data_IF_701483563184
#
_entry.id   IF_701483563184
#
_cell.length_a   1.000
_cell.length_b   1.000
_cell.length_c   1.000
_cell.angle_alpha   90.00
_cell.angle_beta   90.00
_cell.angle_gamma   90.00
#
_symmetry.space_group_name_H-M   'P 1'
#
loop_
_entity.id
_entity.type
_entity.pdbx_description
1 polymer ?
#
# COMPACT_ATOMS: atom_id res chain seq x y z
N UNK A 1 -3.59 8.12 -16.96
CA UNK A 1 -3.20 7.83 -18.46
C UNK A 1 -1.18 8.59 -17.92
N UNK A 2 -1.03 9.49 -16.98
CA UNK A 2 0.19 9.63 -17.06
C UNK A 2 1.06 8.77 -16.49
N UNK A 3 0.73 7.80 -15.44
CA UNK A 3 1.64 6.50 -14.92
C UNK A 3 1.78 5.82 -15.80
N UNK A 4 0.45 5.62 -16.91
CA UNK A 4 0.63 4.40 -17.68
C UNK A 4 1.82 4.97 -18.92
N UNK A 5 1.99 5.73 -18.87
CA UNK A 5 2.42 6.54 -20.08
C UNK A 5 4.32 6.40 -19.48
N UNK A 6 4.36 6.87 -18.33
CA UNK A 6 5.59 7.03 -17.40
C UNK A 6 6.40 5.05 -17.40
N UNK A 7 5.17 4.46 -17.43
CA UNK A 7 5.64 3.21 -17.20
C UNK A 7 5.89 2.61 -19.15
N UNK A 8 5.39 3.31 -19.88
CA UNK A 8 6.06 2.66 -21.60
C UNK A 8 7.17 3.00 -21.50
N UNK A 9 7.31 4.26 -20.86
CA UNK A 9 9.16 4.75 -21.20
C UNK A 9 9.85 4.24 -20.18
N UNK A 10 9.59 4.01 -19.27
CA UNK A 10 10.41 2.95 -18.46
C UNK A 10 10.75 1.62 -18.87
N UNK A 11 9.88 1.03 -19.50
CA UNK A 11 9.60 -0.42 -19.82
C UNK A 11 10.48 -0.34 -21.58
N UNK A 12 10.51 0.83 -22.41
CA UNK A 12 11.45 0.85 -23.03
C UNK A 12 13.35 1.42 -22.39
N UNK A 13 13.05 2.20 -21.89
CA UNK A 13 14.19 2.33 -20.94
C UNK A 13 15.13 1.19 -20.39
N UNK A 14 14.60 0.69 -19.72
CA UNK A 14 14.93 -0.75 -19.16
C UNK A 14 15.42 -1.72 -20.40
N UNK A 15 14.51 -1.89 -21.32
CA UNK A 15 15.01 -2.37 -22.42
C UNK A 15 15.31 -4.18 -22.26
N UNK A 16 14.73 -4.83 -20.93
CA UNK A 16 14.29 -6.28 -20.58
C UNK A 16 13.13 -6.55 -20.65
N UNK A 17 12.21 -5.73 -21.10
CA UNK A 17 10.96 -5.96 -21.49
C UNK A 17 10.43 -6.93 -20.28
N UNK A 18 10.06 -6.20 -19.16
CA UNK A 18 9.86 -6.44 -18.27
C UNK A 18 9.03 -5.28 -16.99
N UNK A 19 8.49 -4.95 -16.58
CA UNK A 19 7.70 -4.10 -15.50
C UNK A 19 7.30 -4.50 -14.11
N UNK A 20 8.51 -4.24 -12.95
CA UNK A 20 7.62 -4.35 -11.62
C UNK A 20 6.97 -3.20 -10.68
N UNK A 21 6.17 -4.13 -10.86
CA UNK A 21 4.55 -2.97 -10.16
C UNK A 21 4.72 -3.34 -8.22
N UNK A 22 4.83 -2.74 -7.14
CA UNK A 22 5.13 -3.04 -6.00
C UNK A 22 3.59 -2.35 -5.26
N UNK A 23 2.26 -3.26 -5.03
CA UNK A 23 1.48 -2.76 -4.43
C UNK A 23 1.37 -3.13 -2.98
N UNK A 24 1.19 -2.21 -2.50
CA UNK A 24 1.18 -2.33 -0.65
C UNK A 24 -0.01 -1.52 0.04
N UNK A 25 -0.61 -2.69 0.53
CA UNK A 25 -1.79 -2.37 0.96
C UNK A 25 -1.95 -1.51 2.31
N UNK A 26 -3.49 -1.01 2.39
CA UNK A 26 -3.57 -1.01 4.22
C UNK A 26 -3.14 -1.79 5.22
N UNK A 27 -3.67 -1.34 6.50
CA UNK A 27 -3.25 -2.34 7.71
C UNK A 27 -3.26 -1.71 8.77
N UNK A 28 -2.72 -0.11 8.72
CA UNK A 28 -2.44 0.40 10.18
C UNK A 28 -1.35 -0.41 10.28
N UNK A 29 -1.19 -0.49 12.19
CA UNK A 29 -0.01 -0.89 12.56
C UNK A 29 0.62 -2.72 12.25
N UNK A 30 -0.53 -3.00 11.46
CA UNK A 30 0.55 -4.16 10.78
C UNK A 30 0.80 -3.86 9.24
N UNK A 31 1.54 -3.21 8.77
CA UNK A 31 2.49 -3.08 8.03
C UNK A 31 3.76 -3.05 8.64
N UNK A 32 3.73 -3.18 9.70
CA UNK A 32 5.19 -4.22 10.20
C UNK A 32 5.34 -5.48 9.92
N UNK A 33 4.74 -5.96 9.02
CA UNK A 33 4.73 -7.65 8.35
C UNK A 33 5.11 -7.19 6.93
N UNK A 34 4.66 -5.79 6.13
CA UNK A 34 5.03 -5.76 4.67
C UNK A 34 6.62 -5.04 4.97
N UNK A 35 6.86 -4.36 5.61
CA UNK A 35 8.35 -3.67 6.16
C UNK A 35 9.25 -4.82 6.10
N UNK A 36 8.87 -6.32 7.30
CA UNK A 36 9.59 -7.24 7.69
C UNK A 36 9.74 -8.07 6.31
N UNK A 37 8.39 -7.85 5.60
CA UNK A 37 8.78 -8.93 4.23
C UNK A 37 9.68 -8.14 3.43
N UNK A 38 9.48 -7.15 2.84
CA UNK A 38 10.94 -6.34 2.08
C UNK A 38 12.11 -6.56 2.39
N UNK A 39 12.18 -6.09 3.86
CA UNK A 39 13.72 -6.77 4.38
C UNK A 39 14.43 -8.14 4.21
N UNK A 40 13.38 -9.05 4.52
CA UNK A 40 13.66 -10.50 4.52
C UNK A 40 14.05 -10.84 2.66
N UNK A 41 12.82 -10.21 1.89
CA UNK A 41 13.38 -10.43 0.24
C UNK A 41 14.33 -9.83 -0.03
N UNK A 42 14.65 -8.64 0.28
CA UNK A 42 16.02 -7.85 0.35
C UNK A 42 17.39 -8.98 0.44
N UNK A 43 17.15 -9.97 1.26
CA UNK A 43 18.47 -10.53 1.74
C UNK A 43 18.72 -11.78 0.57
N UNK A 44 17.55 -12.21 -0.26
CA UNK A 44 17.89 -13.42 -1.02
C UNK A 44 18.81 -12.61 -2.26
N UNK A 45 19.16 -13.92 -2.39
CA UNK A 45 20.58 -13.72 -3.83
C UNK A 45 20.52 -14.67 -5.09
N UNK A 46 19.11 -15.90 -4.42
CA UNK A 46 18.35 -16.83 -5.61
C UNK A 46 17.53 -16.16 -6.28
N UNK A 47 16.65 -15.51 -5.29
CA UNK A 47 15.39 -14.56 -6.04
C UNK A 47 15.57 -13.41 -5.72
N UNK A 48 16.49 -12.25 -6.20
CA UNK A 48 16.43 -10.97 -5.52
C UNK A 48 15.71 -10.18 -5.95
N UNK A 49 15.22 -9.21 -4.66
CA UNK A 49 14.07 -8.42 -4.66
C UNK A 49 14.42 -6.92 -6.02
N UNK A 50 13.51 -7.51 -6.91
CA UNK A 50 13.79 -6.12 -8.16
C UNK A 50 13.83 -4.77 -7.97
N UNK A 51 13.95 -4.00 -8.30
CA UNK A 51 14.07 -2.40 -8.78
C UNK A 51 12.87 -2.33 -9.01
N UNK A 52 12.13 -2.20 -8.28
CA UNK A 52 10.24 -1.71 -8.91
C UNK A 52 10.15 -0.39 -9.81
N UNK A 53 9.71 -0.46 -10.53
CA UNK A 53 9.09 0.97 -11.90
C UNK A 53 8.37 1.43 -11.24
N UNK A 54 7.58 0.83 -10.28
CA UNK A 54 6.08 1.76 -9.35
C UNK A 54 6.06 1.14 -8.50
N UNK A 55 5.87 2.30 -7.39
CA UNK A 55 5.15 1.57 -6.03
C UNK A 55 4.43 2.26 -5.65
N UNK A 56 3.04 1.73 -5.20
CA UNK A 56 1.81 1.99 -4.95
C UNK A 56 1.52 1.71 -3.36
N UNK A 57 1.19 2.39 -2.71
CA UNK A 57 0.55 2.22 -1.36
C UNK A 57 -0.66 2.70 -1.30
N UNK A 58 -1.47 1.96 0.18
CA UNK A 58 -2.81 2.83 0.78
C UNK A 58 -2.22 2.54 1.83
N UNK A 59 -2.88 3.37 2.87
CA UNK A 59 -2.99 3.81 4.08
C UNK A 59 -1.13 3.91 4.62
N UNK A 60 -1.24 2.58 5.72
CA UNK A 60 0.31 2.16 5.80
C UNK A 60 1.25 2.05 4.67
N UNK A 61 0.80 1.34 3.39
CA UNK A 61 1.42 0.88 2.28
C UNK A 61 2.24 2.38 1.79
N UNK A 62 1.29 3.52 1.90
CA UNK A 62 1.85 4.70 1.23
C UNK A 62 2.84 5.36 2.26
N UNK A 63 2.64 4.71 3.44
CA UNK A 63 4.08 5.19 4.01
C UNK A 63 5.77 4.61 3.76
N UNK A 64 5.11 3.10 3.82
CA UNK A 64 5.98 2.43 3.09
C UNK A 64 6.84 2.53 1.23
N UNK A 65 5.40 3.04 0.76
CA UNK A 65 6.24 3.46 -0.24
C UNK A 65 7.69 3.94 -1.16
N UNK A 66 7.75 5.41 -0.27
CA UNK A 66 9.32 6.24 -0.24
C UNK A 66 10.22 4.84 -0.67
N UNK A 67 10.49 4.74 1.12
CA UNK A 67 11.43 3.25 1.05
C UNK A 67 11.37 2.19 0.37
N UNK A 68 10.36 1.55 0.22
CA UNK A 68 10.17 0.62 -0.71
C UNK A 68 10.55 0.45 -2.45
N UNK A 69 10.46 2.06 -2.90
CA UNK A 69 10.91 2.26 -4.11
C UNK A 69 12.52 2.17 -3.90
N UNK A 70 12.90 2.63 -3.06
CA UNK A 70 14.47 2.95 -2.94
C UNK A 70 14.80 1.64 -2.74
N UNK A 71 14.24 0.63 -2.26
CA UNK A 71 14.44 -0.60 -1.90
C UNK A 71 15.52 -1.31 -1.54
N UNK A 72 16.81 -0.29 -0.92
CA UNK A 72 18.04 -0.68 -0.60
C UNK A 72 17.86 -1.02 1.26
N UNK A 73 18.99 -1.65 1.42
CA UNK A 73 18.84 -2.42 3.05
C UNK A 73 18.74 -0.79 3.73
N UNK A 74 19.46 0.10 3.93
CA UNK A 74 19.49 1.09 4.89
C UNK A 74 17.62 2.02 4.57
N UNK A 75 17.57 1.99 3.47
CA UNK A 75 16.01 2.58 3.52
C UNK A 75 14.92 2.26 4.29
N UNK A 76 14.65 0.17 3.70
CA UNK A 76 13.96 -0.45 4.52
C UNK A 76 14.43 -0.79 5.95
N UNK A 77 15.43 -0.35 6.24
CA UNK A 77 16.14 -0.33 8.02
C UNK A 77 15.31 1.04 8.59
N UNK A 78 15.15 1.85 7.52
CA UNK A 78 14.37 3.17 8.12
C UNK A 78 13.10 3.15 7.87
N UNK A 79 12.69 2.46 7.66
CA UNK A 79 10.97 2.38 7.19
C UNK A 79 10.77 1.36 8.70
N UNK A 80 11.75 0.48 8.68
CA UNK A 80 11.38 -0.64 10.04
C UNK A 80 11.78 -0.25 11.55
N UNK A 81 12.58 1.08 11.44
CA UNK A 81 12.80 2.00 12.53
C UNK A 81 11.27 2.77 12.97
N UNK A 82 11.55 3.52 11.85
CA UNK A 82 9.67 4.23 11.93
C UNK A 82 8.98 3.67 12.28
N UNK A 83 8.39 2.51 12.20
CA UNK A 83 6.91 1.62 12.91
C UNK A 83 7.46 1.45 14.34
N UNK A 84 8.91 1.41 14.44
CA UNK A 84 9.18 0.91 15.86
C UNK A 84 8.98 2.12 16.97
N UNK A 85 9.42 3.72 16.16
CA UNK A 85 9.14 4.69 16.52
C UNK A 85 7.82 5.25 16.85
N UNK A 86 7.18 4.66 15.70
CA UNK A 86 5.54 4.96 15.64
C UNK A 86 4.67 4.71 16.58
N UNK A 87 4.65 3.27 17.54
CA UNK A 87 4.49 2.49 17.86
C UNK A 87 4.40 3.50 19.76
N UNK A 88 6.01 3.82 19.92
CA UNK A 88 6.43 3.97 21.28
C UNK A 88 6.32 6.27 20.86
N UNK A 89 6.34 6.71 20.36
CA UNK A 89 6.74 8.24 20.37
C UNK A 89 5.27 8.48 19.83
N UNK A 90 5.38 8.16 18.58
CA UNK A 90 3.94 8.82 17.54
C UNK A 90 2.49 7.92 17.78
N UNK A 91 2.50 7.25 18.78
CA UNK A 91 1.70 6.39 19.07
C UNK A 91 0.29 7.80 19.14
N UNK A 92 -1.03 7.91 18.23
CA UNK A 92 -1.94 9.02 18.44
C UNK A 92 -2.75 8.90 19.86
N UNK A 93 -2.47 10.27 20.28
CA UNK A 93 -2.80 10.72 21.51
C UNK A 93 -4.90 10.69 21.32
N UNK A 94 -5.21 10.31 21.94
CA UNK A 94 -6.78 11.20 22.30
C UNK A 94 -6.71 12.50 22.78
N UNK A 95 -7.14 13.27 21.02
CA UNK A 95 -7.44 14.62 21.93
C UNK A 95 -8.85 14.92 23.10
N UNK A 96 -8.99 15.09 23.97
CA UNK A 96 -9.66 14.97 25.09
C UNK A 96 -10.69 16.21 24.96
N UNK A 97 -10.19 17.18 24.21
CA UNK A 97 -11.09 18.08 23.29
C UNK A 97 -11.59 17.85 21.82
N UNK A 98 -11.85 16.76 21.81
CA UNK A 98 -12.16 16.74 20.05
C UNK A 98 -13.44 16.81 19.77
N UNK A 99 -14.42 16.85 21.13
CA UNK A 99 -16.34 17.01 20.76
C UNK A 99 -15.74 19.12 20.61
N UNK A 100 -15.26 19.78 21.18
CA UNK A 100 -14.88 20.80 21.40
C UNK A 100 -14.47 21.53 20.31
N UNK A 101 -13.17 20.86 19.36
CA UNK A 101 -12.50 21.30 17.91
C UNK A 101 -13.07 20.78 16.71
N UNK A 102 -14.20 20.34 16.62
CA UNK A 102 -14.71 20.24 15.29
C UNK A 102 -13.99 19.25 14.19
N UNK A 103 -12.47 18.16 14.70
CA UNK A 103 -11.80 18.24 14.05
C UNK A 103 -12.37 16.79 12.77
N UNK A 104 -13.48 16.24 12.99
CA UNK A 104 -14.10 15.33 12.38
C UNK A 104 -13.07 13.72 12.68
N UNK A 105 -12.25 14.23 14.02
CA UNK A 105 -11.29 12.50 13.98
C UNK A 105 -11.16 12.66 15.62
N UNK A 106 -10.87 12.14 16.26
CA UNK A 106 -10.92 11.85 17.91
C UNK A 106 -9.17 11.68 18.36
N UNK A 107 -8.29 12.26 17.33
CA UNK A 107 -6.86 11.71 17.47
C UNK A 107 -6.22 13.17 17.32
N UNK A 108 -5.19 13.84 18.30
CA UNK A 108 -4.10 14.43 17.23
C UNK A 108 -3.14 14.11 16.36
N UNK A 109 -3.17 14.56 15.30
CA UNK A 109 -2.23 14.48 14.28
C UNK A 109 -0.66 15.37 14.45
N UNK A 110 -0.66 15.81 15.16
CA UNK A 110 0.71 16.97 15.52
C UNK A 110 2.15 16.27 15.43
N UNK A 111 2.18 14.99 16.18
CA UNK A 111 3.00 13.94 16.13
C UNK A 111 3.36 13.49 15.07
N UNK A 112 2.16 12.86 14.61
CA UNK A 112 2.13 12.40 13.29
C UNK A 112 2.79 12.76 11.86
N UNK A 113 1.79 14.30 11.85
CA UNK A 113 2.55 15.24 10.94
C UNK A 113 3.86 15.81 10.86
N UNK A 114 4.97 15.74 11.79
CA UNK A 114 6.23 15.87 12.34
C UNK A 114 6.72 14.85 12.02
N UNK A 115 6.27 13.93 12.30
CA UNK A 115 7.01 12.25 11.66
C UNK A 115 6.99 12.16 9.91
N UNK A 116 5.71 12.24 9.29
CA UNK A 116 5.81 12.46 7.98
C UNK A 116 6.62 13.74 7.37
N UNK A 117 7.09 14.60 8.12
CA UNK A 117 8.28 15.47 7.65
C UNK A 117 9.60 15.60 8.03
N UNK A 118 9.92 14.61 8.95
CA UNK A 118 11.31 14.39 9.63
C UNK A 118 11.83 13.00 9.07
N UNK A 119 11.14 12.10 8.56
CA UNK A 119 11.51 10.94 8.36
C UNK A 119 11.02 10.19 7.21
N UNK A 120 9.76 10.65 6.41
CA UNK A 120 9.20 10.09 4.98
C UNK A 120 10.09 11.45 3.85
N UNK A 121 9.76 12.77 4.52
CA UNK A 121 10.28 13.96 3.38
C UNK A 121 11.59 14.94 4.05
N UNK A 122 12.19 14.15 4.84
CA UNK A 122 13.36 14.73 5.66
C UNK A 122 14.11 14.83 4.04
N UNK A 123 15.38 15.97 3.91
CA UNK A 123 16.02 16.57 2.63
C UNK A 123 16.22 14.88 2.54
N UNK A 124 17.34 14.26 2.99
CA UNK A 124 17.99 13.20 2.69
C UNK A 124 16.67 11.80 1.77
N UNK A 125 15.64 11.50 2.23
CA UNK A 125 14.72 11.25 1.47
C UNK A 125 14.62 11.66 0.68
N UNK A 126 14.03 12.72 0.34
CA UNK A 126 13.75 13.68 -0.69
C UNK A 126 14.93 13.39 -1.74
N UNK A 127 16.29 13.48 -1.24
CA UNK A 127 16.99 13.51 -2.32
C UNK A 127 17.41 11.98 -3.32
N UNK A 128 17.41 11.08 -1.98
CA UNK A 128 17.53 9.86 -2.39
C UNK A 128 15.93 8.88 -3.62
N UNK A 129 14.88 9.71 -3.20
CA UNK A 129 13.69 9.11 -4.25
C UNK A 129 14.12 10.27 -5.49
N UNK A 130 14.44 11.22 -5.29
CA UNK A 130 14.44 12.51 -6.58
C UNK A 130 15.39 11.42 -7.73
N UNK A 131 16.48 10.84 -7.56
CA UNK A 131 17.05 10.20 -7.98
C UNK A 131 16.57 8.89 -9.01
N UNK A 132 15.93 8.30 -8.17
CA UNK A 132 15.00 7.57 -8.44
C UNK A 132 13.84 7.69 -9.64
N UNK A 133 12.88 8.82 -9.22
CA UNK A 133 12.22 9.32 -9.72
C UNK A 133 12.64 9.84 -11.22
N UNK A 134 13.66 10.54 -11.09
CA UNK A 134 14.38 11.22 -12.46
C UNK A 134 15.19 10.09 -13.00
N UNK A 135 15.05 8.56 -12.57
CA UNK A 135 15.20 7.44 -13.80
C UNK A 135 14.44 6.98 -14.14
N UNK A 136 13.29 7.81 -13.82
CA UNK A 136 11.73 7.30 -14.27
C UNK A 136 10.88 6.18 -13.75
N UNK A 137 11.11 5.87 -12.38
CA UNK A 137 10.67 5.15 -11.76
C UNK A 137 9.49 5.89 -10.98
N UNK A 138 8.69 5.59 -10.66
CA UNK A 138 7.14 6.36 -10.40
C UNK A 138 6.17 5.72 -8.92
N UNK A 139 5.88 6.81 -7.97
CA UNK A 139 5.58 6.49 -7.16
C UNK A 139 3.94 6.89 -6.63
N UNK A 140 3.28 6.37 -6.08
CA UNK A 140 1.82 6.80 -6.17
C UNK A 140 0.63 6.01 -5.32
N UNK A 141 -0.08 6.80 -4.67
CA UNK A 141 -1.27 6.39 -3.62
C UNK A 141 -2.50 7.18 -3.95
N UNK A 142 -3.30 6.75 -2.51
CA UNK A 142 -4.50 7.36 -2.97
C UNK A 142 -5.21 7.66 -1.81
N UNK A 143 -6.58 8.50 -1.99
CA UNK A 143 -7.11 8.67 -1.19
C UNK A 143 -8.70 8.21 -1.66
N UNK A 144 -9.96 8.72 -0.60
CA UNK A 144 -11.57 8.95 -0.63
C UNK A 144 -11.30 10.06 -0.77
N UNK A 145 -12.07 10.18 -1.70
CA UNK A 145 -12.68 11.99 -1.48
C UNK A 145 -14.20 11.77 -1.12
N UNK A 146 -14.20 12.32 -0.22
CA UNK A 146 -15.84 12.01 0.53
C UNK A 146 -16.58 12.87 0.24
N UNK A 147 -16.83 14.18 -0.37
CA UNK A 147 -17.40 14.96 -0.90
C UNK A 147 -17.93 13.94 -2.58
N UNK A 148 -17.40 13.71 -3.24
CA UNK A 148 -17.06 12.87 -4.80
C UNK A 148 -18.04 11.29 -4.35
N UNK A 149 -17.34 10.92 -3.36
CA UNK A 149 -17.83 9.30 -3.02
C UNK A 149 -16.70 8.69 -3.61
N UNK A 150 -15.79 8.97 -4.87
CA UNK A 150 -14.36 8.22 -5.26
C UNK A 150 -12.90 8.28 -4.45
N UNK A 151 -12.52 7.27 -4.99
CA UNK A 151 -10.90 7.06 -4.75
C UNK A 151 -10.44 8.30 -5.83
N UNK A 152 -9.50 8.95 -5.49
CA UNK A 152 -8.22 9.75 -5.69
C UNK A 152 -6.92 9.45 -5.85
N UNK A 153 -6.05 9.21 -7.59
CA UNK A 153 -4.82 8.74 -7.57
C UNK A 153 -3.77 10.22 -7.08
N UNK A 154 -2.79 10.00 -6.80
CA UNK A 154 -2.03 10.52 -6.55
C UNK A 154 -1.07 10.28 -6.70
N UNK A 155 -0.05 11.18 -7.73
CA UNK A 155 1.20 10.80 -8.72
C UNK A 155 2.35 11.76 -7.44
N UNK A 156 2.58 10.88 -6.56
CA UNK A 156 3.84 11.24 -4.89
C UNK A 156 5.18 11.66 -6.12
N UNK A 157 5.31 10.92 -7.14
CA UNK A 157 6.64 11.16 -7.60
C UNK A 157 6.64 12.48 -8.44
N UNK A 158 5.82 12.30 -9.36
CA UNK A 158 6.11 14.01 -9.70
C UNK A 158 5.65 14.98 -8.88
N UNK A 159 4.91 14.97 -7.72
CA UNK A 159 5.01 16.23 -7.11
C UNK A 159 5.79 16.73 -6.22
N UNK A 160 7.00 15.44 -6.13
CA UNK A 160 8.28 15.08 -5.05
C UNK A 160 9.60 15.77 -5.62
N UNK A 161 9.33 15.80 -7.38
CA UNK A 161 9.81 16.14 -8.45
C UNK A 161 9.75 18.02 -8.86
N UNK A 162 8.83 18.28 -8.50
CA UNK A 162 8.16 19.31 -8.96
C UNK A 162 8.52 20.82 -8.12
N UNK A 163 9.85 20.29 -6.81
CA UNK A 163 10.16 21.21 -6.26
C UNK A 163 9.83 21.31 -4.86
N UNK A 164 10.47 22.45 -4.05
CA UNK A 164 10.81 22.15 -2.40
C UNK A 164 9.14 22.82 -2.08
N UNK A 165 8.38 23.57 -2.51
CA UNK A 165 6.76 24.27 -2.63
C UNK A 165 5.55 23.25 -2.73
N UNK A 166 6.10 21.71 -3.58
CA UNK A 166 5.02 20.62 -3.51
C UNK A 166 5.09 19.63 -2.39
N UNK A 167 6.46 20.05 -1.04
CA UNK A 167 6.23 18.81 0.16
C UNK A 167 5.73 19.28 1.24
N UNK A 168 4.93 19.95 1.28
CA UNK A 168 3.76 20.02 1.95
C UNK A 168 2.29 19.79 1.15
N UNK A 169 2.21 19.96 0.45
CA UNK A 169 0.93 18.91 -0.73
C UNK A 169 1.45 17.36 -0.31
N UNK A 170 2.52 16.88 -0.94
CA UNK A 170 2.76 15.47 -0.75
C UNK A 170 2.29 15.38 0.93
N UNK A 171 3.25 16.16 2.13
CA UNK A 171 2.39 15.78 3.52
C UNK A 171 0.97 15.92 3.66
N UNK A 172 0.03 16.71 3.04
CA UNK A 172 -0.91 16.77 3.21
C UNK A 172 -1.93 15.45 2.31
N UNK A 173 -1.24 15.37 1.57
CA UNK A 173 -1.78 13.90 0.65
C UNK A 173 -1.48 12.70 1.35
N UNK A 174 -0.23 12.51 2.39
CA UNK A 174 0.26 11.00 3.34
C UNK A 174 -0.90 11.57 4.38
N UNK A 175 -1.04 12.48 5.01
CA UNK A 175 -1.61 12.23 6.21
C UNK A 175 -3.33 12.30 5.94
N UNK A 176 -3.75 12.45 4.27
CA UNK A 176 -5.21 11.99 3.82
C UNK A 176 -5.02 10.97 3.44
N UNK A 177 -3.94 10.07 3.18
CA UNK A 177 -4.34 8.71 2.67
C UNK A 177 -4.33 7.52 3.73
N UNK A 178 -3.79 7.83 4.92
CA UNK A 178 -3.71 7.60 5.82
C UNK A 178 -5.25 7.73 7.09
N UNK A 179 -5.47 8.79 6.75
CA UNK A 179 -6.44 9.34 7.72
C UNK A 179 -8.07 8.77 7.91
N UNK A 180 -8.01 7.40 8.85
CA UNK A 180 -8.86 6.57 9.00
C UNK A 180 -10.76 7.14 9.22
N UNK A 181 -11.38 7.14 8.93
CA UNK A 181 -12.59 8.22 9.40
C UNK A 181 -12.96 7.91 10.48
N UNK A 182 -13.48 8.66 11.46
CA UNK A 182 -13.69 8.63 12.82
C UNK A 182 -12.91 8.65 13.70
N UNK A 183 -11.63 8.04 13.33
CA UNK A 183 -10.31 7.74 14.63
C UNK A 183 -9.02 9.38 13.85
N UNK A 184 -8.82 9.45 12.73
CA UNK A 184 -7.88 10.54 12.22
C UNK A 184 -8.77 11.88 11.81
N UNK A 185 -8.84 13.00 11.85
CA UNK A 185 -9.40 13.97 11.27
C UNK A 185 -8.36 14.07 9.90
N UNK A 186 -9.85 14.33 8.77
CA UNK A 186 -9.97 14.48 7.53
C UNK A 186 -8.73 15.31 6.91
N UNK A 187 -8.75 15.49 5.69
CA UNK A 187 -7.67 16.69 5.20
C UNK A 187 -8.48 16.88 4.01
N UNK A 188 -8.10 18.46 4.15
CA UNK A 188 -9.22 19.31 3.23
C UNK A 188 -7.82 19.51 1.54
N UNK A 189 -7.89 18.78 0.54
CA UNK A 189 -7.07 19.48 -0.43
C UNK A 189 -7.70 19.87 -1.69
N UNK A 190 -7.55 20.67 -2.16
CA UNK A 190 -8.04 21.58 -3.35
C UNK A 190 -9.63 21.48 -3.33
N UNK A 191 -10.00 21.75 -1.97
CA UNK A 191 -11.10 22.25 -1.31
C UNK A 191 -12.22 20.70 -1.39
N UNK A 192 -11.60 19.94 -1.31
CA UNK A 192 -12.66 18.50 -1.11
C UNK A 192 -11.64 17.70 0.33
N UNK A 193 -12.66 17.35 0.66
CA UNK A 193 -12.47 16.23 1.93
C UNK A 193 -12.32 15.03 1.98
N UNK A 194 -10.85 14.43 2.06
CA UNK A 194 -10.05 13.35 2.03
C UNK A 194 -9.75 12.60 3.35
N UNK A 195 -9.68 11.29 3.02
CA UNK A 195 -9.78 10.52 4.04
C UNK A 195 -8.67 9.26 3.39
N UNK A 196 -8.60 7.88 4.49
CA UNK A 196 -7.75 7.26 4.01
C UNK A 196 -8.17 6.20 2.66
N UNK A 197 -7.69 5.72 1.72
CA UNK A 197 -8.00 5.39 0.54
C UNK A 197 -8.92 3.89 0.85
N UNK A 198 -7.97 3.57 1.77
CA UNK A 198 -9.17 2.16 2.14
C UNK A 198 -10.58 1.89 2.05
N UNK A 199 -10.81 3.33 2.44
CA UNK A 199 -12.23 3.23 1.70
C UNK A 199 -13.18 2.94 0.95
N UNK A 200 -12.06 3.07 -0.08
CA UNK A 200 -12.72 2.85 -1.37
C UNK A 200 -12.33 1.65 -1.91
N UNK A 201 -10.69 1.71 -1.91
CA UNK A 201 -10.08 0.32 -2.17
C UNK A 201 -8.39 -0.16 -1.07
N UNK A 202 -8.01 -1.27 -0.64
CA UNK A 202 -7.33 -0.93 0.35
C UNK A 202 -6.26 -1.11 -0.63
N UNK A 203 -5.91 -1.29 -2.06
CA UNK A 203 -4.89 -1.69 -2.82
C UNK A 203 -4.92 -0.90 -4.12
N UNK A 204 -4.17 -0.25 -4.66
CA UNK A 204 -4.19 0.88 -6.02
C UNK A 204 -3.11 -0.32 -6.91
N UNK A 205 -3.80 -1.21 -7.32
CA UNK A 205 -3.23 -1.97 -8.76
C UNK A 205 -3.86 -0.04 -10.12
N UNK A 206 -2.65 0.45 -10.67
CA UNK A 206 -2.39 1.58 -11.70
C UNK A 206 -2.74 0.65 -12.83
N UNK A 207 -3.01 -0.66 -13.34
CA UNK A 207 -2.93 -0.93 -14.45
C UNK A 207 -4.38 -2.03 -14.18
N UNK A 208 -5.74 -1.57 -14.45
CA UNK A 208 -6.63 -2.01 -14.90
C UNK A 208 -5.91 -2.48 -16.13
N UNK A 209 -7.79 -3.71 -16.52
CA UNK A 209 -7.83 -3.86 -17.91
C UNK A 209 -7.57 -2.72 -18.58
N UNK A 210 -8.44 -1.67 -19.31
CA UNK A 210 -7.70 -0.17 -19.85
C UNK A 210 -7.21 0.08 -20.28
N UNK A 211 -5.99 0.28 -18.18
CA UNK A 211 -5.04 0.72 -18.08
C UNK A 211 -4.14 -0.43 -19.04
N UNK A 212 -4.00 -1.14 -19.18
CA UNK A 212 -3.07 -2.31 -20.06
C UNK A 212 -3.04 -2.11 -20.94
N UNK A 213 -4.46 -2.33 -21.65
CA UNK A 213 -4.77 -1.53 -23.31
C UNK A 213 -3.93 -0.23 -23.58
N UNK A 214 -4.08 0.47 -22.62
CA UNK A 214 -3.32 2.16 -22.90
C UNK A 214 -1.51 1.51 -23.09
N UNK A 215 -1.44 0.77 -21.68
CA UNK A 215 -0.13 0.77 -21.51
C UNK A 215 0.76 -0.39 -23.10
N UNK A 216 -0.48 -1.16 -23.86
CA UNK A 216 0.18 -1.93 -24.62
C UNK A 216 0.22 -0.98 -26.05
N UNK A 217 -1.10 0.26 -26.34
CA UNK A 217 -0.98 1.10 -27.02
C UNK A 217 0.35 1.95 -27.33
N UNK A 218 0.52 2.40 -25.94
CA UNK A 218 2.11 3.15 -25.93
C UNK A 218 3.01 2.67 -26.07
N UNK A 219 3.64 1.48 -25.32
CA UNK A 219 4.50 0.49 -26.26
C UNK A 219 4.69 0.55 -27.43
N UNK A 220 3.35 0.03 -28.41
CA UNK A 220 3.55 -0.25 -29.90
C UNK A 220 4.14 1.66 -30.76
N UNK A 221 3.36 2.21 -30.10
CA UNK A 221 3.78 3.65 -30.26
C UNK A 221 5.55 4.55 -30.22
N UNK A 222 5.72 3.46 -28.86
CA UNK A 222 7.06 3.85 -28.96
C UNK A 222 8.25 2.62 -29.59
N UNK A 223 7.91 2.23 -30.37
CA UNK A 223 8.46 0.68 -31.29
C UNK A 223 8.94 -0.44 -30.85
N UNK A 224 8.31 -0.76 -29.44
CA UNK A 224 8.33 -1.96 -28.91
C UNK A 224 7.15 -3.13 -29.10
N UNK A 225 7.61 -3.92 -30.46
CA UNK A 225 6.82 -5.04 -30.63
C UNK A 225 6.63 -6.31 -30.23
N UNK A 226 7.80 -6.66 -29.28
CA UNK A 226 7.71 -7.32 -28.57
C UNK A 226 6.99 -7.98 -27.03
N UNK A 227 6.23 -8.64 -26.54
CA UNK A 227 5.81 -8.56 -25.62
C UNK A 227 6.63 -8.30 -24.65
N UNK A 228 5.87 -7.28 -23.23
CA UNK A 228 6.18 -6.91 -22.12
C UNK A 228 5.93 -7.39 -21.04
N UNK A 229 6.44 -8.15 -20.36
CA UNK A 229 5.94 -8.77 -18.87
C UNK A 229 5.47 -8.16 -17.81
N UNK A 230 4.50 -7.52 -16.83
CA UNK A 230 4.05 -6.70 -16.12
C UNK A 230 4.13 -7.77 -14.92
N UNK A 231 4.90 -7.38 -13.96
CA UNK A 231 4.88 -8.16 -12.70
C UNK A 231 4.17 -7.75 -11.85
N UNK A 232 3.08 -8.01 -10.94
CA UNK A 232 2.41 -7.34 -9.53
C UNK A 232 3.09 -7.94 -8.59
N UNK A 233 3.34 -7.05 -7.70
CA UNK A 233 4.09 -7.67 -6.13
C UNK A 233 3.23 -6.96 -5.25
N UNK A 234 2.28 -7.99 -4.45
CA UNK A 234 1.31 -7.54 -3.56
C UNK A 234 1.62 -8.13 -2.38
N UNK A 235 1.44 -6.73 -1.62
CA UNK A 235 2.02 -7.08 -0.07
C UNK A 235 1.03 -6.63 0.85
N UNK A 236 0.02 -7.77 1.49
CA UNK A 236 -1.09 -7.30 2.04
C UNK A 236 -0.79 -6.87 3.27
N UNK A 237 -1.14 -6.05 4.32
CA UNK A 237 -0.78 -5.28 5.65
C UNK A 237 -2.03 -6.14 6.09
N UNK A 238 -2.23 -6.86 5.49
CA UNK A 238 -3.42 -7.44 6.46
C UNK A 238 -3.87 -9.03 6.16
N UNK A 239 -4.81 -9.71 7.09
CA UNK A 239 -5.66 -10.93 6.70
C UNK A 239 -6.59 -10.96 6.12
N UNK A 240 -6.57 -12.00 4.87
CA UNK A 240 -7.29 -11.96 3.92
C UNK A 240 -9.02 -12.35 4.45
N UNK A 241 -8.91 -13.25 5.62
CA UNK A 241 -9.89 -13.40 6.33
C UNK A 241 -10.41 -13.19 7.83
N UNK A 242 -11.19 -12.96 8.26
CA UNK A 242 -11.65 -12.00 9.92
C UNK A 242 -11.52 -13.59 10.55
N UNK A 243 -11.23 -13.43 11.93
CA UNK A 243 -11.31 -14.43 12.76
C UNK A 243 -12.60 -14.58 13.37
N UNK A 244 -13.05 -15.64 13.36
CA UNK A 244 -14.51 -16.61 14.36
C UNK A 244 -14.81 -15.62 15.62
N UNK A 245 -15.56 -14.84 15.68
CA UNK A 245 -16.03 -14.56 16.90
C UNK A 245 -17.85 -14.41 16.90
N UNK A 246 -17.55 -14.99 18.36
CA UNK A 246 -18.79 -14.91 19.01
C UNK A 246 -19.75 -13.58 19.19
N UNK A 247 -20.97 -13.70 18.71
CA UNK A 247 -21.51 -12.16 18.89
C UNK A 247 -22.53 -12.41 19.31
N UNK A 248 -23.14 -11.37 20.51
CA UNK A 248 -23.98 -11.34 21.07
C UNK A 248 -24.97 -11.18 20.17
N UNK A 249 -26.65 -11.61 19.56
CA UNK A 249 -27.28 -11.08 19.09
C UNK A 249 -28.42 -10.02 19.51
N UNK A 250 -28.50 -9.60 20.77
CA UNK A 250 -28.68 -8.66 21.67
C UNK A 250 -28.26 -7.43 21.81
N UNK A 251 -26.70 -7.30 21.80
CA UNK A 251 -25.84 -6.19 21.53
C UNK A 251 -25.61 -5.85 20.24
N UNK A 252 -26.30 -4.82 20.16
CA UNK A 252 -26.25 -3.99 19.60
C UNK A 252 -24.73 -3.33 18.83
N UNK A 253 -24.02 -3.23 19.76
CA UNK A 253 -22.33 -2.65 19.61
C UNK A 253 -21.89 -3.67 18.85
N UNK A 254 -21.83 -4.77 19.51
CA UNK A 254 -21.20 -5.85 19.19
C UNK A 254 -21.47 -6.13 17.30
N UNK A 255 -22.72 -6.32 17.24
CA UNK A 255 -23.89 -6.72 16.01
C UNK A 255 -22.97 -5.46 15.11
N UNK A 256 -22.64 -4.37 15.16
CA UNK A 256 -22.95 -3.21 14.28
C UNK A 256 -20.93 -3.33 13.89
N UNK A 257 -20.57 -3.19 15.49
CA UNK A 257 -19.11 -3.37 15.24
C UNK A 257 -18.55 -4.84 14.44
N UNK A 258 -19.08 -5.52 14.25
CA UNK A 258 -18.66 -7.06 13.79
C UNK A 258 -19.04 -6.70 12.19
N UNK A 259 -20.07 -6.25 11.89
CA UNK A 259 -20.71 -5.93 10.61
C UNK A 259 -20.17 -4.75 10.03
N UNK A 260 -19.36 -3.67 10.39
CA UNK A 260 -18.66 -2.69 9.86
C UNK A 260 -17.09 -3.88 9.49
N UNK A 261 -16.80 -4.41 10.41
CA UNK A 261 -15.05 -5.31 10.29
C UNK A 261 -15.46 -5.89 8.94
N UNK A 262 -16.66 -6.52 8.95
CA UNK A 262 -17.05 -7.64 7.81
C UNK A 262 -16.65 -7.32 6.32
N UNK A 263 -17.14 -6.11 6.24
CA UNK A 263 -18.17 -5.21 5.28
C UNK A 263 -16.13 -4.93 5.09
N UNK A 264 -15.50 -4.29 5.55
CA UNK A 264 -14.19 -4.10 5.38
C UNK A 264 -13.09 -5.10 5.02
N UNK A 265 -13.42 -6.16 5.51
CA UNK A 265 -12.33 -7.33 5.23
C UNK A 265 -12.88 -8.14 4.33
N UNK A 266 -14.15 -8.24 3.83
CA UNK A 266 -14.36 -8.88 2.83
C UNK A 266 -14.37 -8.41 1.39
N UNK A 267 -13.67 -6.79 1.20
CA UNK A 267 -13.18 -6.57 0.14
C UNK A 267 -11.51 -6.89 0.03
N UNK A 268 -11.18 -7.77 1.20
CA UNK A 268 -9.73 -7.85 1.28
C UNK A 268 -9.04 -9.34 0.64
N UNK A 269 -10.57 -10.08 1.22
CA UNK A 269 -10.20 -11.52 0.72
C UNK A 269 -10.74 -11.50 -0.83
N UNK A 270 -11.46 -10.82 -2.08
CA UNK A 270 -11.29 -10.77 -3.31
C UNK A 270 -10.00 -10.03 -3.70
N UNK A 271 -9.03 -9.48 -3.11
CA UNK A 271 -8.01 -8.68 -3.49
C UNK A 271 -7.07 -9.68 -4.82
N UNK A 272 -6.72 -10.69 -3.93
CA UNK A 272 -5.88 -11.66 -4.85
C UNK A 272 -6.41 -12.16 -5.95
N UNK A 273 -7.98 -13.02 -5.77
CA UNK A 273 -8.24 -13.41 -6.93
C UNK A 273 -9.12 -12.30 -8.02
N UNK A 274 -8.79 -11.62 -7.77
CA UNK A 274 -9.31 -10.24 -8.90
C UNK A 274 -7.78 -9.90 -9.34
N UNK A 275 -7.14 -9.98 -8.70
CA UNK A 275 -6.12 -9.59 -9.65
C UNK A 275 -5.33 -10.34 -10.46
N UNK A 276 -5.75 -11.82 -9.92
CA UNK A 276 -5.10 -13.26 -10.87
C UNK A 276 -5.91 -13.00 -11.67
N UNK A 277 -7.28 -12.75 -12.12
CA UNK A 277 -8.51 -12.62 -13.28
C UNK A 277 -7.82 -11.49 -13.92
N UNK A 278 -7.48 -10.39 -13.31
CA UNK A 278 -7.36 -9.30 -14.38
C UNK A 278 -5.76 -9.74 -15.19
N UNK A 279 -4.90 -10.53 -14.50
CA UNK A 279 -3.88 -10.71 -14.69
C UNK A 279 -4.34 -11.89 -16.02
N UNK A 280 -4.81 -12.63 -15.80
CA UNK A 280 -5.56 -13.71 -16.69
C UNK A 280 -5.87 -13.26 -18.11
N UNK A 281 -6.83 -12.28 -17.70
CA UNK A 281 -7.73 -11.22 -19.34
C UNK A 281 -6.75 -10.60 -19.59
N UNK A 282 -5.87 -10.13 -18.78
CA UNK A 282 -4.75 -9.09 -19.47
C UNK A 282 -3.68 -9.84 -20.57
N UNK A 283 -3.75 -11.10 -19.91
CA UNK A 283 -2.02 -11.97 -20.89
C UNK A 283 -2.51 -12.68 -22.11
N UNK A 284 -4.16 -13.05 -21.74
CA UNK A 284 -5.39 -13.49 -23.38
C UNK A 284 -5.44 -12.26 -24.03
N UNK A 285 -5.86 -11.12 -23.65
CA UNK A 285 -6.78 -10.48 -24.61
C UNK A 285 -6.21 -9.09 -25.07
N UNK A 286 -4.82 -8.60 -24.15
CA UNK A 286 -4.33 -7.91 -24.35
C UNK A 286 -3.06 -7.85 -25.40
N UNK A 287 -2.92 -7.96 -26.48
CA UNK A 287 -1.40 -8.35 -27.50
C UNK A 287 -0.65 -7.55 -27.01
N UNK A 288 0.94 -7.78 -26.67
CA UNK A 288 1.96 -7.27 -26.77
C UNK A 288 2.06 -7.14 -25.15
N UNK A 289 1.24 -7.50 -23.93
CA UNK A 289 1.12 -7.38 -22.69
C UNK A 289 1.39 -9.29 -22.18
N UNK A 290 2.51 -9.70 -21.06
CA UNK A 290 1.99 -11.13 -20.08
C UNK A 290 1.63 -10.24 -18.74
N UNK A 291 1.03 -10.52 -18.00
CA UNK A 291 0.85 -9.65 -17.09
C UNK A 291 1.16 -11.23 -15.49
N UNK A 292 1.47 -10.92 -14.71
CA UNK A 292 1.59 -11.83 -13.56
C UNK A 292 1.57 -11.32 -12.09
N UNK A 293 0.68 -12.29 -11.45
CA UNK A 293 0.67 -11.71 -9.76
C UNK A 293 1.18 -12.88 -8.76
N UNK A 294 1.85 -11.97 -7.99
CA UNK A 294 2.36 -12.30 -6.42
C UNK A 294 1.70 -12.27 -5.70
N UNK A 295 1.41 -12.50 -4.60
CA UNK A 295 0.96 -11.84 -3.20
C UNK A 295 1.08 -12.69 -1.97
N UNK A 296 1.62 -11.42 -1.01
CA UNK A 296 1.85 -12.08 0.81
C UNK A 296 0.78 -11.64 1.45
N UNK A 297 0.74 -12.12 2.34
CA UNK A 297 -0.62 -11.39 3.65
C UNK A 297 0.17 -11.78 4.90
N UNK A 298 -0.66 -11.11 6.02
CA UNK A 298 -0.68 -11.25 6.91
C UNK A 298 -1.33 -12.49 7.80
N UNK A 299 -0.86 -13.70 7.75
CA UNK A 299 -1.47 -15.02 8.28
C UNK A 299 -2.92 -14.72 9.15
N UNK A 300 -3.65 -15.43 8.79
CA UNK A 300 -5.44 -14.88 9.20
C UNK A 300 -5.51 -15.60 10.63
N UNK A 301 -4.78 -16.60 10.52
CA UNK A 301 -4.76 -16.86 11.89
C UNK A 301 -4.38 -16.13 12.99
N UNK A 302 -3.49 -14.64 12.66
CA UNK A 302 -3.28 -13.80 13.35
C UNK A 302 -4.35 -12.65 13.54
N UNK A 303 -5.47 -12.52 12.82
CA UNK A 303 -7.06 -11.94 13.39
C UNK A 303 -7.29 -11.99 14.67
N UNK A 304 -7.05 -12.97 15.04
CA UNK A 304 -7.49 -13.41 16.57
C UNK A 304 -6.45 -13.17 17.82
N UNK A 305 -5.22 -12.30 17.41
CA UNK A 305 -4.71 -11.86 18.44
C UNK A 305 -4.90 -10.72 19.47
N UNK A 306 -4.75 -10.63 20.61
CA UNK A 306 -5.19 -9.90 21.13
C UNK A 306 -4.14 -8.62 21.15
N UNK A 307 -2.99 -8.52 20.54
CA UNK A 307 -1.73 -7.51 20.23
C UNK A 307 -3.06 -6.82 18.98
N UNK A 308 -3.43 -7.15 17.99
CA UNK A 308 -4.00 -6.97 16.67
C UNK A 308 -5.35 -5.96 16.84
N UNK A 309 -6.07 -5.63 18.39
CA UNK A 309 -6.85 -5.52 18.73
C UNK A 309 -6.35 -3.81 19.25
N UNK A 310 -5.24 -3.74 20.14
CA UNK A 310 -4.48 -2.38 20.21
C UNK A 310 -3.94 -1.49 19.71
N UNK A 311 -4.08 -0.78 19.15
CA UNK A 311 -3.48 0.27 18.38
C UNK A 311 -2.20 0.63 18.77
N UNK A 312 -1.18 0.65 18.02
CA UNK A 312 0.64 0.95 18.41
C UNK A 312 1.02 -0.06 19.37
N UNK A 313 0.57 -0.99 19.36
CA UNK A 313 1.22 -2.31 20.00
C UNK A 313 2.43 -2.47 19.52
N UNK A 314 3.46 -2.12 20.46
CA UNK A 314 4.86 -2.44 19.75
C UNK A 314 5.67 -3.47 20.01
N UNK A 315 4.75 -4.80 21.24
CA UNK A 315 5.13 -6.51 20.92
C UNK A 315 4.35 -6.93 19.42
N UNK A 316 3.57 -6.53 19.40
CA UNK A 316 2.44 -6.78 18.21
C UNK A 316 3.38 -6.29 16.72
N UNK A 317 3.59 -5.57 16.83
CA UNK A 317 4.63 -4.59 15.55
C UNK A 317 5.80 -5.48 15.26
N UNK A 318 6.71 -5.51 16.46
CA UNK A 318 7.69 -6.98 16.36
C UNK A 318 7.52 -7.96 16.09
N UNK A 319 6.43 -8.49 16.75
CA UNK A 319 6.44 -9.98 16.04
C UNK A 319 5.87 -10.38 14.72
N UNK A 320 5.17 -8.97 14.03
CA UNK A 320 4.94 -8.96 12.85
C UNK A 320 6.16 -8.62 11.97
N UNK A 321 7.02 -7.55 11.89
CA UNK A 321 7.95 -7.02 11.06
C UNK A 321 8.98 -8.32 11.31
N UNK A 322 9.12 -9.71 12.60
CA UNK A 322 9.54 -10.94 12.29
C UNK A 322 8.95 -11.51 11.17
N UNK A 323 7.80 -12.12 11.74
CA UNK A 323 7.30 -12.95 10.52
C UNK A 323 7.32 -12.49 9.64
N UNK A 324 7.27 -11.12 9.41
CA UNK A 324 7.39 -10.97 7.58
C UNK A 324 8.90 -10.91 6.96
N UNK A 325 9.51 -10.26 7.74
CA UNK A 325 11.19 -11.18 7.32
C UNK A 325 11.71 -12.10 7.21
N UNK A 326 10.71 -13.35 8.10
CA UNK A 326 11.40 -14.80 8.27
C UNK A 326 10.53 -15.32 6.77
N UNK A 327 8.79 -14.97 6.55
CA UNK A 327 8.41 -15.09 5.10
C UNK A 327 9.17 -14.48 4.41
N UNK A 328 9.52 -13.41 3.80
CA UNK A 328 10.20 -12.61 2.90
C UNK A 328 11.56 -13.29 2.28
N UNK A 329 12.62 -13.84 3.53
CA UNK A 329 13.81 -14.41 3.28
C UNK A 329 13.60 -16.26 2.87
N UNK A 330 12.31 -16.40 2.92
CA UNK A 330 12.02 -17.87 2.99
C UNK A 330 12.01 -18.45 1.22
N UNK A 331 12.20 -19.89 1.27
CA UNK A 331 12.12 -20.08 0.11
C UNK A 331 10.96 -20.04 -1.28
N UNK A 332 10.07 -19.90 -0.14
CA UNK A 332 8.27 -19.86 -0.94
C UNK A 332 7.93 -18.57 -0.57
N UNK A 333 8.24 -17.37 -0.54
CA UNK A 333 7.57 -16.12 0.44
C UNK A 333 6.53 -15.41 -0.14
N UNK A 334 5.97 -16.56 -1.18
CA UNK A 334 4.20 -15.68 -2.09
C UNK A 334 3.80 -16.76 -1.89
N UNK A 335 2.38 -16.53 -1.34
CA UNK A 335 0.52 -17.53 -1.35
C UNK A 335 0.77 -17.51 -2.24
N UNK A 336 0.00 -18.86 -2.93
CA UNK A 336 -0.68 -19.24 -3.81
C UNK A 336 -1.56 -18.62 -4.15
N UNK A 337 -2.53 -19.00 -5.81
CA UNK A 337 -3.70 -17.31 -5.70
C UNK A 337 -4.80 -18.46 -5.52
N UNK A 338 -5.57 -18.12 -4.80
CA UNK A 338 -6.50 -19.13 -4.60
C UNK A 338 -7.45 -19.94 -5.85
N UNK A 339 -7.36 -21.14 -6.36
CA UNK A 339 -7.91 -21.62 -7.17
C UNK A 339 -9.69 -21.56 -6.98
N UNK A 340 -10.62 -21.06 -8.12
CA UNK A 340 -11.62 -20.61 -8.11
C UNK A 340 -12.76 -22.13 -7.35
N UNK A 341 -12.22 -23.56 -7.61
CA UNK A 341 -12.12 -24.43 -7.08
C UNK A 341 -12.52 -24.63 -5.63
N UNK A 342 -14.22 -24.25 -5.15
CA UNK A 342 -14.48 -24.13 -4.22
C UNK A 342 -14.44 -25.36 -3.40
N UNK A 343 -13.56 -26.44 -3.56
CA UNK A 343 -12.89 -27.54 -2.54
C UNK A 343 -11.51 -27.44 -1.70
N UNK A 344 -11.56 -26.42 -0.53
CA UNK A 344 -11.02 -26.82 0.60
C UNK A 344 -11.35 -25.36 1.11
N UNK A 345 -12.06 -25.90 2.02
CA UNK A 345 -12.75 -25.29 3.82
C UNK A 345 -13.44 -25.64 4.32
N UNK A 346 -13.72 -26.94 4.88
CA UNK A 346 -14.30 -27.17 5.89
C UNK A 346 -12.88 -27.41 7.23
#
# INVERSE_FOLDING_TARGET
ARLVDGLARRAVARGDRTLDLLVLSGGGQNGAYGIGFLRGWRTRTDAPMPRFDLVTGISTGALQAPFALLGTEAALDRAAELYRKAAVESAPSIDWLFWLRRTGGVVDVSRYRRMIASDILSERMRDELWVALNAGRQLATATADLDLGIGRVWDLGRELIAGRGSTDRVQSVLLAATAIPGIFPPVVIDGHVHADGGVVSNVLPVLDFEGSRRLAARLRELGVTAPVTVRLWVVMNLWLHPWPVAIDPASRSQVTRRGNQLLFVAQQAQIPERLANLARAVSADVPGLRMEVRYTAVPSELAGDPGAAVLANETWMGKLEQLGYERGRGAAPWDGIPSVSGKDNR
#
